data_IF_276214095252
#
_entry.id   IF_276214095252
#
_cell.length_a   1.000
_cell.length_b   1.000
_cell.length_c   1.000
_cell.angle_alpha   90.00
_cell.angle_beta   90.00
_cell.angle_gamma   90.00
#
_symmetry.space_group_name_H-M   'P 1'
#
loop_
_entity.id
_entity.type
_entity.pdbx_description
1 polymer ?
#
# COMPACT_ATOMS: atom_id res chain seq x y z
N UNK A 1 16.84 35.23 -40.15
CA UNK A 1 15.60 35.80 -38.72
C UNK A 1 16.00 35.35 -37.59
N UNK A 2 16.96 36.29 -36.90
CA UNK A 2 17.63 36.10 -35.76
C UNK A 2 16.65 36.60 -34.60
N UNK A 3 16.29 35.42 -33.89
CA UNK A 3 14.95 35.60 -32.97
C UNK A 3 16.01 36.24 -31.57
N UNK A 4 15.35 37.43 -31.03
CA UNK A 4 16.40 38.23 -30.02
C UNK A 4 15.72 37.38 -28.93
N UNK A 5 17.25 36.70 -28.00
CA UNK A 5 17.16 36.18 -26.55
C UNK A 5 15.32 36.53 -26.12
N UNK A 6 15.41 37.84 -26.02
CA UNK A 6 14.37 38.68 -25.68
C UNK A 6 12.67 37.87 -25.85
N UNK A 7 12.75 38.44 -26.89
CA UNK A 7 11.44 38.00 -27.74
C UNK A 7 11.07 36.46 -27.32
N UNK A 8 12.66 35.35 -27.14
CA UNK A 8 12.36 34.04 -26.66
C UNK A 8 11.89 34.06 -24.98
N UNK A 9 12.66 34.69 -24.29
CA UNK A 9 12.40 34.63 -22.72
C UNK A 9 10.91 35.23 -23.11
N UNK A 10 10.19 36.17 -23.40
CA UNK A 10 8.91 36.76 -23.51
C UNK A 10 7.80 35.89 -23.70
N UNK A 11 7.81 34.86 -24.61
CA UNK A 11 7.14 34.22 -25.30
C UNK A 11 6.13 32.91 -23.84
N UNK A 12 7.63 32.74 -23.07
CA UNK A 12 6.64 32.23 -21.85
C UNK A 12 6.61 33.08 -20.71
N UNK A 13 6.46 34.40 -21.03
CA UNK A 13 5.35 35.28 -20.33
C UNK A 13 4.17 35.71 -20.84
N UNK A 14 3.62 35.34 -21.89
CA UNK A 14 2.67 35.99 -23.04
C UNK A 14 1.30 35.78 -21.79
N UNK A 15 -0.06 36.16 -22.22
CA UNK A 15 -1.18 36.54 -21.15
C UNK A 15 -1.59 35.03 -21.59
N UNK A 16 -1.75 33.93 -22.52
CA UNK A 16 -2.32 32.90 -22.85
C UNK A 16 -1.20 31.74 -21.58
N UNK A 17 -0.05 32.30 -21.99
CA UNK A 17 0.93 30.84 -20.95
C UNK A 17 0.58 31.64 -19.53
N UNK A 18 0.27 32.65 -19.05
CA UNK A 18 0.05 32.84 -17.83
C UNK A 18 -1.16 32.70 -17.35
N UNK A 19 -2.35 32.61 -17.93
CA UNK A 19 -3.81 31.24 -18.17
C UNK A 19 -3.75 30.11 -18.14
N UNK A 20 -2.25 29.63 -18.96
CA UNK A 20 -2.49 28.32 -18.41
C UNK A 20 -2.05 27.78 -17.27
N UNK A 21 -0.74 28.45 -16.98
CA UNK A 21 0.30 28.35 -15.88
C UNK A 21 -0.96 28.33 -14.87
N UNK A 22 -2.11 29.02 -14.76
CA UNK A 22 -2.53 29.24 -13.09
C UNK A 22 -3.77 28.23 -13.32
N UNK A 23 -4.39 27.51 -14.67
CA UNK A 23 -5.08 26.20 -14.32
C UNK A 23 -4.56 25.46 -13.90
N UNK A 24 -2.84 24.80 -14.45
CA UNK A 24 -2.08 24.07 -14.08
C UNK A 24 -1.67 23.83 -12.69
N UNK A 25 -1.39 24.99 -12.15
CA UNK A 25 -1.37 25.20 -10.66
C UNK A 25 -2.90 25.05 -9.94
N UNK A 26 -3.65 25.39 -10.49
CA UNK A 26 -4.94 25.18 -9.07
C UNK A 26 -5.17 23.18 -9.74
N UNK A 27 -4.58 22.40 -10.91
CA UNK A 27 -5.00 21.15 -10.97
C UNK A 27 -3.62 20.78 -9.90
N UNK A 28 -2.38 20.95 -10.35
CA UNK A 28 -1.53 20.60 -8.85
C UNK A 28 -1.54 20.50 -7.40
N UNK A 29 -2.23 21.76 -7.39
CA UNK A 29 -2.83 21.99 -5.82
C UNK A 29 -3.81 21.25 -5.72
N UNK A 30 -4.76 21.51 -6.28
CA UNK A 30 -6.09 19.95 -5.92
C UNK A 30 -6.11 18.78 -5.91
N UNK A 31 -5.20 18.19 -6.86
CA UNK A 31 -4.85 16.57 -6.69
C UNK A 31 -4.04 16.89 -5.77
N UNK A 32 -3.08 17.21 -4.79
CA UNK A 32 -2.43 17.08 -4.19
C UNK A 32 -3.23 17.17 -2.80
N UNK A 33 -4.00 18.23 -2.41
CA UNK A 33 -5.01 18.67 -1.11
C UNK A 33 -5.74 17.17 -0.98
N UNK A 34 -6.84 16.41 -2.31
CA UNK A 34 -7.09 15.01 -2.57
C UNK A 34 -6.40 14.18 -2.73
N UNK A 35 -5.08 13.54 -2.80
CA UNK A 35 -4.46 13.23 -1.72
C UNK A 35 -4.05 13.19 -0.79
N UNK A 36 -4.02 14.13 -0.21
CA UNK A 36 -4.00 14.40 1.42
C UNK A 36 -5.06 14.03 2.51
N UNK A 37 -6.45 14.46 1.82
CA UNK A 37 -7.58 13.67 2.24
C UNK A 37 -7.96 12.08 2.17
N UNK A 38 -7.34 11.55 1.09
CA UNK A 38 -7.15 9.85 0.94
C UNK A 38 -5.77 9.52 1.84
N UNK A 39 -4.74 10.07 2.13
CA UNK A 39 -3.74 9.73 3.19
C UNK A 39 -3.79 9.86 4.21
N UNK A 40 -4.95 10.87 5.21
CA UNK A 40 -5.03 11.09 6.05
C UNK A 40 -5.24 9.92 7.08
N UNK A 41 -6.00 8.89 7.24
CA UNK A 41 -6.48 8.07 7.53
C UNK A 41 -5.21 7.09 8.10
N UNK A 42 -4.76 6.83 6.93
CA UNK A 42 -3.51 6.48 6.51
C UNK A 42 -2.38 6.75 7.75
N UNK A 43 -1.91 7.95 7.58
CA UNK A 43 -0.91 8.35 8.33
C UNK A 43 -1.64 8.42 10.05
N UNK A 44 -2.77 8.73 9.83
CA UNK A 44 -3.13 9.00 11.43
C UNK A 44 -2.90 7.54 12.26
N UNK A 45 -2.85 6.24 11.27
CA UNK A 45 -2.76 4.74 11.99
C UNK A 45 -1.48 4.49 11.55
N UNK A 46 -0.47 4.99 11.81
CA UNK A 46 1.01 4.35 10.81
C UNK A 46 1.75 3.96 10.12
N UNK A 47 0.57 3.98 9.18
CA UNK A 47 0.84 2.91 7.88
C UNK A 47 2.41 3.24 7.04
N UNK A 48 2.78 2.31 6.24
CA UNK A 48 4.04 2.25 5.56
C UNK A 48 4.27 4.08 4.56
N UNK A 49 2.82 4.21 3.87
CA UNK A 49 2.71 5.37 2.74
C UNK A 49 1.79 5.83 3.93
N UNK A 50 2.13 7.66 3.93
CA UNK A 50 0.76 8.31 4.61
C UNK A 50 0.26 9.57 3.97
N UNK A 51 -0.17 10.67 4.47
CA UNK A 51 -0.40 11.81 3.37
C UNK A 51 0.52 12.30 2.41
N UNK A 52 1.53 12.63 2.93
CA UNK A 52 2.83 12.83 2.09
C UNK A 52 3.16 12.29 0.79
N UNK A 53 2.80 10.82 1.15
CA UNK A 53 3.38 10.31 -0.06
C UNK A 53 2.16 10.12 -1.29
N UNK A 54 0.54 10.24 -0.62
CA UNK A 54 -0.65 10.21 -1.64
C UNK A 54 -0.69 11.92 -2.09
N UNK A 55 -0.26 12.14 -1.19
CA UNK A 55 -0.67 14.05 -2.10
C UNK A 55 0.99 14.30 -2.92
N UNK A 56 1.99 13.62 -3.04
CA UNK A 56 2.96 13.33 -4.10
C UNK A 56 2.75 12.55 -5.54
N UNK A 57 2.20 11.67 -5.13
CA UNK A 57 1.48 10.69 -6.13
C UNK A 57 0.44 11.36 -6.80
N UNK A 58 -0.70 11.55 -6.27
CA UNK A 58 -1.53 12.37 -6.67
C UNK A 58 -1.70 13.72 -7.75
N UNK A 59 -0.27 14.40 -7.10
CA UNK A 59 0.26 15.61 -7.47
C UNK A 59 1.08 15.27 -9.30
N UNK A 60 1.65 14.81 -9.08
CA UNK A 60 2.91 14.41 -9.79
C UNK A 60 1.77 13.18 -10.76
N UNK A 61 0.90 12.42 -10.69
CA UNK A 61 -0.03 11.97 -11.54
C UNK A 61 -0.37 12.74 -12.26
N UNK A 62 -1.14 14.35 -11.77
CA UNK A 62 -1.74 15.52 -12.29
C UNK A 62 -0.44 16.10 -12.99
N UNK A 63 0.36 16.44 -12.91
CA UNK A 63 1.56 16.66 -13.81
C UNK A 63 1.80 16.33 -14.78
N UNK A 64 1.87 15.09 -14.60
CA UNK A 64 2.48 14.06 -16.41
C UNK A 64 1.23 14.27 -17.04
N UNK A 65 -0.19 13.91 -16.51
CA UNK A 65 -1.81 14.00 -17.41
C UNK A 65 -1.89 15.97 -18.15
N UNK A 66 -1.58 16.82 -17.21
CA UNK A 66 -1.47 17.86 -17.72
C UNK A 66 -0.48 18.90 -18.57
N UNK A 67 0.72 18.20 -18.45
CA UNK A 67 1.66 18.13 -19.49
C UNK A 67 1.62 18.23 -20.55
N UNK A 68 0.84 16.22 -20.89
CA UNK A 68 0.51 16.16 -21.57
C UNK A 68 -0.97 16.27 -22.47
N UNK A 69 -1.51 17.38 -22.17
CA UNK A 69 -2.50 17.87 -22.25
C UNK A 69 -2.40 18.93 -23.02
N UNK A 70 -1.37 19.84 -22.95
CA UNK A 70 -1.15 21.35 -23.44
C UNK A 70 0.11 21.73 -24.62
N UNK A 71 0.28 20.12 -24.95
CA UNK A 71 1.63 20.72 -25.99
C UNK A 71 1.66 22.00 -26.97
N UNK A 72 0.62 22.47 -27.03
CA UNK A 72 0.23 23.60 -28.09
C UNK A 72 1.65 25.01 -26.87
N UNK A 73 1.70 24.73 -26.01
CA UNK A 73 2.26 25.62 -24.76
C UNK A 73 3.74 25.62 -24.72
N UNK A 74 4.14 24.32 -25.12
CA UNK A 74 5.33 23.49 -25.03
C UNK A 74 6.27 24.75 -25.61
N UNK A 75 7.75 24.80 -24.93
CA UNK A 75 8.71 25.28 -25.73
C UNK A 75 8.04 26.99 -26.13
N UNK A 76 7.40 27.16 -25.16
CA UNK A 76 6.71 28.63 -25.31
C UNK A 76 5.90 29.24 -26.82
N UNK A 77 5.07 28.22 -27.03
CA UNK A 77 3.51 28.03 -28.15
C UNK A 77 4.68 28.06 -29.52
N UNK A 78 5.90 27.43 -29.63
CA UNK A 78 6.63 27.74 -30.57
C UNK A 78 6.87 26.24 -31.23
N UNK A 79 6.29 25.33 -31.07
CA UNK A 79 6.20 23.73 -31.76
C UNK A 79 5.55 24.47 -33.09
N UNK A 80 6.46 23.89 -34.34
CA UNK A 80 5.93 23.99 -35.85
C UNK A 80 5.38 23.18 -36.28
N UNK A 81 4.82 22.25 -35.44
CA UNK A 81 3.92 20.88 -36.10
C UNK A 81 3.18 20.82 -35.01
N UNK A 82 1.57 20.62 -35.08
CA UNK A 82 0.73 20.34 -34.16
C UNK A 82 1.16 18.61 -33.75
N UNK A 83 1.62 19.03 -32.17
CA UNK A 83 1.69 17.61 -31.71
C UNK A 83 0.32 16.82 -31.06
N UNK A 84 0.14 15.63 -31.95
CA UNK A 84 -1.03 14.87 -31.30
C UNK A 84 -0.67 14.11 -30.34
N UNK A 85 -0.41 14.22 -29.30
CA UNK A 85 -0.24 13.00 -28.05
C UNK A 85 -1.11 12.63 -27.54
N UNK A 86 -0.98 11.09 -27.50
CA UNK A 86 -2.21 10.32 -27.08
C UNK A 86 -1.74 10.40 -25.20
N UNK A 87 -2.85 10.92 -25.04
CA UNK A 87 -2.90 10.90 -23.27
C UNK A 87 -3.21 9.50 -22.54
N UNK A 88 -3.28 8.52 -23.42
CA UNK A 88 -3.85 6.84 -22.92
C UNK A 88 -2.13 6.36 -23.07
N UNK A 89 -0.77 7.14 -23.77
CA UNK A 89 0.23 6.44 -23.73
C UNK A 89 1.09 7.00 -21.99
N UNK A 90 0.61 8.38 -21.90
CA UNK A 90 0.94 8.71 -20.21
C UNK A 90 0.61 8.28 -19.31
N UNK A 91 -1.05 8.14 -19.31
CA UNK A 91 -1.83 7.27 -18.33
C UNK A 91 -1.12 5.75 -18.31
N UNK A 92 -0.79 5.23 -19.10
CA UNK A 92 -0.04 3.92 -18.98
C UNK A 92 0.89 3.77 -18.22
N UNK A 93 2.17 5.13 -18.75
CA UNK A 93 3.09 5.45 -18.08
C UNK A 93 2.72 5.27 -16.58
N UNK A 94 2.04 6.09 -16.18
CA UNK A 94 1.50 6.34 -14.57
C UNK A 94 1.47 5.04 -14.21
N UNK A 95 0.10 4.72 -14.07
CA UNK A 95 0.01 3.03 -14.42
C UNK A 95 1.02 2.10 -13.75
N UNK A 96 2.03 2.21 -14.78
CA UNK A 96 3.40 1.31 -15.23
C UNK A 96 4.12 1.66 -13.50
N UNK A 97 4.24 3.05 -13.53
CA UNK A 97 5.04 3.90 -12.54
C UNK A 97 4.34 3.05 -10.94
N UNK A 98 3.01 3.27 -10.78
CA UNK A 98 2.45 3.15 -9.40
C UNK A 98 2.86 1.30 -9.15
N UNK A 99 2.79 0.94 -10.11
CA UNK A 99 3.02 -0.61 -9.96
C UNK A 99 4.31 -1.16 -9.02
N UNK A 100 5.40 -0.22 -9.70
CA UNK A 100 6.68 -0.36 -9.27
C UNK A 100 6.97 0.29 -7.44
N UNK A 101 6.17 1.49 -7.12
CA UNK A 101 5.74 2.06 -5.66
C UNK A 101 4.91 0.86 -5.17
N UNK A 102 4.09 0.46 -5.44
CA UNK A 102 2.97 -0.42 -4.86
C UNK A 102 3.95 -2.10 -4.86
N UNK A 103 4.75 -2.11 -5.38
CA UNK A 103 5.65 -3.48 -4.91
C UNK A 103 6.67 -3.19 -4.06
N UNK A 104 7.21 -1.69 -3.77
CA UNK A 104 8.05 -1.76 -2.93
C UNK A 104 7.19 -1.06 -1.60
N UNK A 105 6.17 -1.42 -1.16
CA UNK A 105 5.51 -1.31 -0.37
C UNK A 105 4.78 -2.51 0.30
N UNK A 106 4.61 -3.42 -0.72
CA UNK A 106 4.21 -4.48 -0.61
C UNK A 106 5.32 -5.55 0.37
N UNK A 107 5.66 -5.65 1.64
CA UNK A 107 6.43 -6.44 1.92
C UNK A 107 6.01 -7.95 2.73
N UNK A 108 6.83 -8.94 2.69
CA UNK A 108 6.43 -10.15 3.22
C UNK A 108 7.67 -10.67 4.09
N UNK A 109 6.80 -10.95 5.65
CA UNK A 109 7.72 -11.67 6.23
C UNK A 109 7.23 -12.95 6.17
N UNK A 110 7.93 -13.69 6.49
CA UNK A 110 7.93 -15.27 6.01
C UNK A 110 6.53 -15.61 5.61
N UNK A 111 5.30 -15.63 6.92
CA UNK A 111 3.84 -15.89 6.05
C UNK A 111 3.18 -15.25 6.45
N UNK A 112 2.86 -13.83 6.43
CA UNK A 112 2.45 -12.82 7.01
C UNK A 112 2.84 -11.62 5.50
N UNK A 113 2.05 -10.99 4.68
CA UNK A 113 2.04 -10.17 3.45
C UNK A 113 1.46 -8.94 4.03
N UNK A 114 1.91 -7.69 4.32
CA UNK A 114 1.31 -6.65 4.94
C UNK A 114 1.44 -5.49 3.11
N UNK A 115 0.97 -4.11 3.54
CA UNK A 115 1.05 -3.29 2.76
C UNK A 115 0.05 -3.44 1.28
N UNK A 116 -0.93 -4.07 1.23
CA UNK A 116 -1.46 -4.55 0.79
C UNK A 116 -2.20 -3.42 -0.01
N UNK A 117 -3.04 -3.01 1.42
CA UNK A 117 -4.02 -2.04 1.22
C UNK A 117 -3.46 -0.62 0.69
N UNK A 118 -2.44 -0.60 1.20
CA UNK A 118 -1.61 0.98 0.97
C UNK A 118 -1.22 1.29 -0.60
N UNK A 119 -0.64 -0.47 -1.33
CA UNK A 119 -0.47 -0.51 -2.60
C UNK A 119 -1.47 -0.18 -3.60
N UNK A 120 -2.89 -0.75 -3.11
CA UNK A 120 -4.40 -0.65 -3.68
C UNK A 120 -4.43 1.30 -4.00
N UNK A 121 -4.16 1.47 -2.93
CA UNK A 121 -4.92 2.96 -2.56
C UNK A 121 -3.87 3.76 -3.03
N UNK A 122 -2.80 3.68 -3.24
CA UNK A 122 -1.33 4.60 -3.60
C UNK A 122 -2.01 4.42 -5.24
N UNK A 123 -2.45 3.14 -5.96
CA UNK A 123 -2.97 3.32 -6.78
C UNK A 123 -4.00 3.32 -7.45
N UNK A 124 -5.41 3.77 -6.04
CA UNK A 124 -6.67 4.75 -6.42
C UNK A 124 -6.12 6.11 -6.57
N UNK A 125 -4.67 6.67 -5.62
CA UNK A 125 -4.45 8.00 -5.66
C UNK A 125 -3.97 8.56 -6.44
N UNK A 126 -3.33 7.51 -7.56
CA UNK A 126 -2.69 8.04 -8.83
C UNK A 126 -3.57 8.07 -9.83
N UNK A 127 -4.97 7.54 -10.04
CA UNK A 127 -6.25 7.65 -10.41
C UNK A 127 -6.91 8.90 -10.40
N UNK A 128 -6.28 9.40 -9.32
CA UNK A 128 -7.19 10.63 -8.62
C UNK A 128 -6.43 11.99 -9.46
N UNK A 129 -5.41 11.57 -8.85
CA UNK A 129 -4.29 12.83 -9.86
C UNK A 129 -4.66 12.54 -11.23
N UNK A 130 -4.61 11.09 -11.98
CA UNK A 130 -5.16 11.51 -13.29
C UNK A 130 -6.25 12.19 -13.79
N UNK A 131 -7.31 12.05 -13.42
CA UNK A 131 -8.36 12.74 -12.99
C UNK A 131 -8.71 14.11 -13.07
N UNK A 132 -7.48 14.66 -11.88
CA UNK A 132 -7.71 16.26 -12.03
C UNK A 132 -6.99 16.78 -13.08
N UNK A 133 -5.49 15.99 -13.55
CA UNK A 133 -4.92 16.49 -14.77
C UNK A 133 -5.91 16.42 -16.17
N UNK A 134 -6.72 15.70 -16.15
CA UNK A 134 -7.86 15.43 -17.57
C UNK A 134 -8.92 16.71 -17.51
N UNK A 135 -8.97 16.93 -16.04
CA UNK A 135 -10.16 18.46 -16.12
C UNK A 135 -11.19 17.35 -15.38
N UNK A 136 -11.64 16.49 -15.04
CA UNK A 136 -12.87 15.79 -14.69
C UNK A 136 -12.59 15.98 -12.60
N UNK A 137 -13.00 17.32 -12.41
CA UNK A 137 -12.88 17.55 -11.26
C UNK A 137 -14.02 16.78 -10.02
N UNK A 138 -14.92 16.57 -10.46
CA UNK A 138 -16.24 16.47 -9.88
C UNK A 138 -15.50 14.57 -9.53
N UNK A 139 -15.59 14.05 -10.97
CA UNK A 139 -14.98 12.56 -10.49
C UNK A 139 -14.02 12.34 -9.73
N UNK A 140 -12.92 13.38 -9.65
CA UNK A 140 -11.73 12.99 -9.00
C UNK A 140 -12.26 12.73 -7.59
N UNK A 141 -13.30 14.26 -6.91
CA UNK A 141 -13.42 14.51 -6.15
C UNK A 141 -14.23 13.46 -5.37
N UNK A 142 -14.69 13.00 -6.01
CA UNK A 142 -16.26 12.05 -5.46
C UNK A 142 -14.92 10.56 -5.62
N UNK A 143 -14.07 10.21 -6.03
CA UNK A 143 -13.38 8.74 -6.01
C UNK A 143 -12.28 9.32 -4.76
N UNK A 144 -11.75 10.26 -4.20
CA UNK A 144 -11.31 10.54 -3.17
C UNK A 144 -11.90 10.50 -2.06
N UNK A 145 -13.08 10.87 -1.85
CA UNK A 145 -14.32 10.85 -1.40
C UNK A 145 -14.10 8.94 -0.88
N UNK A 146 -14.62 8.35 -2.28
CA UNK A 146 -14.84 6.67 -1.92
C UNK A 146 -13.64 5.89 -1.76
N UNK A 147 -12.74 6.31 -2.12
CA UNK A 147 -11.47 6.21 -1.22
C UNK A 147 -11.38 5.81 0.02
N UNK A 148 -11.45 7.06 0.33
CA UNK A 148 -11.50 8.05 2.14
C UNK A 148 -12.35 7.17 2.66
N UNK A 149 -13.59 7.37 2.18
CA UNK A 149 -14.63 5.75 3.16
C UNK A 149 -14.46 4.83 2.92
N UNK A 150 -14.07 4.32 2.26
CA UNK A 150 -13.36 2.76 1.78
C UNK A 150 -12.49 2.02 3.08
N UNK A 151 -11.47 3.05 3.17
CA UNK A 151 -10.59 3.09 4.26
C UNK A 151 -10.87 3.06 5.73
N UNK A 152 -11.85 3.83 5.68
CA UNK A 152 -12.71 4.30 6.95
C UNK A 152 -14.25 3.29 7.76
N UNK A 153 -14.78 2.94 6.61
CA UNK A 153 -15.79 2.25 7.51
C UNK A 153 -15.39 0.93 7.03
N UNK A 154 -15.57 0.56 6.00
CA UNK A 154 -14.45 -1.03 5.54
C UNK A 154 -13.52 -1.63 6.93
N UNK A 155 -12.63 -0.62 7.34
CA UNK A 155 -11.87 -1.37 8.30
C UNK A 155 -12.85 -1.45 9.58
N UNK A 156 -13.88 -0.53 9.90
CA UNK A 156 -14.81 -1.06 10.99
C UNK A 156 -15.75 -1.89 10.59
N UNK A 157 -16.29 -1.98 9.13
CA UNK A 157 -17.12 -2.94 9.34
C UNK A 157 -16.23 -4.78 9.30
N UNK A 158 -15.04 -4.52 9.21
CA UNK A 158 -14.30 -6.00 9.36
C UNK A 158 -13.97 -6.15 10.89
N UNK A 159 -13.80 -5.35 11.96
CA UNK A 159 -13.82 -5.23 13.22
C UNK A 159 -15.10 -6.07 13.48
N UNK A 160 -16.18 -5.61 12.87
CA UNK A 160 -17.45 -6.18 13.55
C UNK A 160 -17.77 -7.41 13.41
N UNK A 161 -16.93 -8.14 11.65
CA UNK A 161 -17.06 -9.53 11.27
C UNK A 161 -16.20 -10.46 12.38
N UNK A 162 -17.17 -11.69 12.65
CA UNK A 162 -16.05 -12.52 13.76
C UNK A 162 -14.55 -12.53 12.69
N UNK A 163 -14.13 -12.37 13.03
CA UNK A 163 -12.20 -12.54 12.81
C UNK A 163 -11.71 -13.62 14.09
N UNK A 164 -11.38 -14.79 13.24
CA UNK A 164 -10.46 -15.75 13.99
C UNK A 164 -9.52 -15.48 14.30
N UNK A 165 -8.78 -14.91 15.40
CA UNK A 165 -7.60 -14.70 15.66
C UNK A 165 -6.68 -15.78 15.42
N UNK A 166 -5.64 -15.18 14.74
CA UNK A 166 -4.58 -16.05 13.70
C UNK A 166 -3.19 -15.36 14.50
N UNK A 167 -2.60 -16.52 15.04
CA UNK A 167 -0.65 -16.31 15.64
C UNK A 167 -0.29 -16.67 14.93
N UNK A 168 1.35 -16.45 14.41
CA UNK A 168 1.95 -16.86 13.67
C UNK A 168 3.06 -17.08 14.88
N UNK A 169 3.60 -18.66 14.79
CA UNK A 169 4.47 -19.27 15.87
C UNK A 169 5.36 -19.71 15.81
N UNK A 170 7.23 -19.12 15.91
CA UNK A 170 8.02 -19.94 15.36
C UNK A 170 8.89 -20.63 16.91
N UNK A 171 9.05 -21.59 16.59
CA UNK A 171 9.43 -22.47 17.95
C UNK A 171 10.80 -22.90 17.44
N UNK A 172 12.22 -23.17 18.08
CA UNK A 172 13.69 -23.63 17.78
C UNK A 172 13.88 -24.71 19.02
N UNK A 173 13.94 -25.98 18.74
CA UNK A 173 14.22 -26.83 19.15
C UNK A 173 15.52 -27.26 19.76
N UNK A 174 16.24 -27.78 20.92
CA UNK A 174 17.37 -28.10 21.08
C UNK A 174 17.75 -29.15 20.15
N UNK A 175 19.18 -28.95 19.78
CA UNK A 175 19.93 -30.07 19.24
C UNK A 175 19.58 -31.51 19.49
N UNK A 176 19.23 -32.24 18.22
CA UNK A 176 19.01 -33.43 18.31
C UNK A 176 17.81 -33.78 18.49
N UNK A 177 16.82 -32.72 18.81
CA UNK A 177 14.87 -33.31 19.42
C UNK A 177 14.48 -33.19 18.07
N UNK A 178 13.33 -34.15 18.43
CA UNK A 178 12.85 -34.75 17.15
C UNK A 178 10.97 -34.56 17.80
N UNK A 179 10.96 -33.48 17.20
CA UNK A 179 9.15 -32.52 17.71
C UNK A 179 8.23 -33.23 16.78
N UNK A 180 7.38 -33.78 17.54
CA UNK A 180 5.76 -34.59 17.17
C UNK A 180 4.71 -33.86 16.20
N UNK A 181 4.77 -33.71 15.44
CA UNK A 181 3.58 -32.90 14.98
C UNK A 181 2.15 -32.85 15.39
N UNK A 182 1.91 -33.95 15.59
CA UNK A 182 0.16 -34.64 16.21
C UNK A 182 0.38 -34.15 17.46
N UNK A 183 1.21 -34.43 18.62
CA UNK A 183 1.61 -33.69 19.96
C UNK A 183 1.61 -31.83 19.87
N UNK A 184 2.18 -31.32 18.81
CA UNK A 184 1.60 -29.49 18.62
C UNK A 184 0.42 -29.59 17.94
N UNK A 185 -0.07 -30.16 17.70
CA UNK A 185 -1.37 -30.03 16.79
C UNK A 185 -2.37 -30.55 17.53
N UNK A 186 -2.39 -31.69 18.68
CA UNK A 186 -3.33 -31.53 19.87
C UNK A 186 -3.56 -30.73 20.57
N UNK A 187 -1.62 -29.93 21.26
CA UNK A 187 -1.81 -28.76 22.19
C UNK A 187 -2.35 -27.82 21.52
N UNK A 188 -2.47 -27.65 20.23
CA UNK A 188 -2.75 -26.12 20.09
C UNK A 188 -4.66 -26.54 19.97
N UNK A 189 -5.02 -27.87 19.82
CA UNK A 189 -7.04 -27.73 19.66
C UNK A 189 -6.94 -27.70 21.20
N UNK A 190 -6.61 -28.44 22.23
CA UNK A 190 -6.54 -28.34 23.39
C UNK A 190 -6.98 -26.74 23.89
N UNK A 191 -6.50 -26.01 23.08
CA UNK A 191 -6.33 -24.78 23.80
C UNK A 191 -7.24 -23.55 22.62
N UNK A 192 -8.03 -24.47 21.91
CA UNK A 192 -8.87 -23.36 21.29
C UNK A 192 -8.26 -22.86 19.81
N UNK A 193 -7.08 -23.54 19.31
CA UNK A 193 -6.41 -23.07 18.08
C UNK A 193 -6.53 -24.37 17.11
N UNK A 194 -6.73 -24.08 16.08
CA UNK A 194 -6.39 -25.07 14.98
C UNK A 194 -4.96 -24.54 14.17
N UNK A 195 -3.96 -25.40 13.96
CA UNK A 195 -2.80 -25.32 12.93
C UNK A 195 -3.17 -25.10 11.58
N UNK A 196 -3.39 -24.27 11.03
CA UNK A 196 -3.73 -23.81 9.99
C UNK A 196 -3.13 -24.91 8.69
N UNK A 197 -3.39 -25.46 7.66
CA UNK A 197 -2.77 -26.12 7.03
C UNK A 197 -2.42 -25.80 5.69
N UNK A 198 -0.98 -26.21 5.49
CA UNK A 198 -0.01 -25.56 4.66
C UNK A 198 0.89 -24.68 5.27
N UNK A 199 0.71 -24.39 6.09
CA UNK A 199 1.89 -23.18 6.97
C UNK A 199 2.55 -24.03 7.19
N UNK A 200 2.53 -25.35 7.99
CA UNK A 200 3.78 -25.42 8.39
C UNK A 200 5.46 -25.42 7.46
N UNK A 201 6.48 -24.79 8.17
CA UNK A 201 7.26 -24.80 7.22
C UNK A 201 8.61 -25.45 8.42
N UNK A 202 9.31 -26.25 7.73
CA UNK A 202 10.45 -26.81 9.06
C UNK A 202 11.51 -26.52 8.56
N UNK A 203 12.74 -26.14 9.05
CA UNK A 203 13.78 -25.88 8.47
C UNK A 203 14.55 -26.43 10.11
N UNK A 204 15.74 -26.90 9.61
CA UNK A 204 17.14 -27.61 10.36
C UNK A 204 18.32 -27.39 9.85
N UNK A 205 18.99 -26.80 10.70
CA UNK A 205 20.21 -25.90 10.67
C UNK A 205 21.06 -26.63 11.88
N UNK A 206 22.64 -27.18 11.81
CA UNK A 206 23.85 -27.84 12.99
C UNK A 206 22.79 -28.64 13.71
N UNK A 207 22.02 -29.31 13.34
CA UNK A 207 20.58 -30.40 14.28
C UNK A 207 20.00 -29.31 15.02
N UNK A 208 19.83 -28.44 14.86
CA UNK A 208 19.00 -27.57 15.47
C UNK A 208 17.93 -27.47 14.56
N UNK A 209 16.22 -27.89 15.08
CA UNK A 209 14.97 -27.79 14.12
C UNK A 209 14.36 -26.60 14.65
N UNK A 210 13.57 -25.58 13.53
CA UNK A 210 12.73 -24.61 13.61
C UNK A 210 11.81 -24.57 12.66
N UNK A 211 11.11 -24.41 13.61
CA UNK A 211 9.17 -25.16 12.97
C UNK A 211 8.56 -23.55 13.02
N UNK A 212 7.94 -23.19 11.97
CA UNK A 212 7.86 -21.94 11.48
C UNK A 212 5.55 -22.20 11.33
N UNK A 213 4.81 -22.23 11.96
CA UNK A 213 3.18 -22.13 11.45
C UNK A 213 2.02 -21.02 11.93
N UNK A 214 1.19 -21.19 11.34
CA UNK A 214 0.29 -19.97 11.69
C UNK A 214 -0.69 -20.72 12.79
N UNK A 215 -1.48 -20.51 14.14
CA UNK A 215 -2.22 -20.64 14.60
C UNK A 215 -3.41 -19.97 14.32
N UNK A 216 -4.38 -20.50 13.98
CA UNK A 216 -6.12 -19.86 13.81
C UNK A 216 -7.19 -20.01 15.02
N UNK A 217 -7.99 -19.35 16.03
CA UNK A 217 -8.33 -19.41 17.22
C UNK A 217 -9.87 -20.11 16.34
N UNK A 218 -9.98 -21.64 16.78
CA UNK A 218 -11.55 -22.20 16.43
C UNK A 218 -13.01 -20.79 16.73
N UNK A 219 -12.47 -20.22 18.12
CA UNK A 219 -13.71 -19.24 17.94
C UNK A 219 -13.00 -18.13 19.25
N UNK A 220 -13.84 -16.65 18.57
CA UNK A 220 -12.93 -15.65 19.52
C UNK A 220 -13.12 -15.76 21.18
N UNK A 221 -14.14 -16.92 21.88
CA UNK A 221 -14.23 -16.89 23.06
C UNK A 221 -13.65 -18.54 23.34
N UNK A 222 -13.27 -19.47 22.83
CA UNK A 222 -12.32 -20.19 23.02
C UNK A 222 -10.80 -20.28 23.01
N UNK A 223 -10.34 -19.23 22.27
CA UNK A 223 -9.10 -18.90 22.02
C UNK A 223 -8.24 -18.47 23.00
N UNK A 224 -7.61 -18.99 23.98
CA UNK A 224 -6.70 -18.46 24.94
C UNK A 224 -5.87 -17.34 24.74
N UNK A 225 -5.42 -16.00 25.37
CA UNK A 225 -5.02 -14.95 25.18
C UNK A 225 -3.37 -15.81 24.59
N UNK A 226 -3.14 -14.50 23.94
CA UNK A 226 -1.46 -15.02 23.34
C UNK A 226 -0.67 -15.21 24.15
N UNK A 227 -0.74 -13.84 25.56
CA UNK A 227 0.11 -14.41 26.72
C UNK A 227 -0.11 -15.80 27.72
N UNK A 228 -0.85 -16.38 27.37
CA UNK A 228 -1.43 -17.84 28.34
C UNK A 228 -0.31 -18.82 27.29
N UNK A 229 -0.88 -18.57 25.71
CA UNK A 229 -0.51 -19.44 25.43
C UNK A 229 1.12 -19.27 24.66
N UNK A 230 1.99 -18.35 25.05
CA UNK A 230 2.85 -18.01 25.33
C UNK A 230 3.79 -18.75 26.84
N UNK A 231 3.15 -18.70 27.65
CA UNK A 231 3.64 -19.38 28.66
C UNK A 231 3.71 -21.02 28.76
N UNK A 232 2.44 -21.36 28.26
CA UNK A 232 2.32 -22.74 27.90
C UNK A 232 3.53 -23.39 26.42
N UNK A 233 3.92 -22.58 26.03
CA UNK A 233 4.30 -22.74 24.65
C UNK A 233 6.17 -22.88 25.53
N UNK A 234 6.23 -22.13 26.68
CA UNK A 234 7.71 -22.12 27.35
C UNK A 234 7.82 -23.23 28.03
N UNK A 235 6.62 -23.84 28.18
CA UNK A 235 6.58 -25.93 28.92
C UNK A 235 6.79 -27.01 27.71
N UNK A 236 7.01 -26.51 26.35
CA UNK A 236 6.87 -27.68 25.69
C UNK A 236 8.74 -27.96 25.74
N UNK A 237 8.33 -29.75 25.70
CA UNK A 237 9.68 -30.40 25.53
C UNK A 237 10.74 -30.00 24.73
N UNK A 238 11.82 -29.65 24.96
CA UNK A 238 12.95 -30.24 23.63
C UNK A 238 12.76 -28.08 23.08
N UNK A 239 12.04 -27.23 23.60
CA UNK A 239 12.07 -25.83 23.48
C UNK A 239 13.37 -25.26 23.67
N UNK A 240 14.18 -24.43 22.81
CA UNK A 240 15.70 -23.47 24.03
C UNK A 240 14.33 -22.21 23.16
N UNK A 241 13.90 -21.66 22.16
CA UNK A 241 13.81 -20.31 21.40
C UNK A 241 12.31 -20.54 21.14
N UNK A 242 11.51 -19.44 21.27
CA UNK A 242 10.04 -19.36 21.11
C UNK A 242 9.79 -17.93 20.76
N UNK A 243 9.09 -17.98 19.21
CA UNK A 243 8.59 -16.12 18.88
C UNK A 243 7.13 -16.61 18.90
N UNK A 244 6.04 -15.31 19.24
CA UNK A 244 4.68 -15.47 19.35
C UNK A 244 4.56 -14.06 18.46
N UNK A 245 3.62 -13.96 17.10
CA UNK A 245 3.60 -12.67 16.87
C UNK A 245 2.08 -13.00 16.25
N UNK A 246 1.15 -11.56 16.39
CA UNK A 246 -0.25 -11.92 15.65
C UNK A 246 0.34 -11.96 13.98
N UNK A 247 -0.86 -12.77 13.62
CA UNK A 247 -0.78 -12.83 11.92
C UNK A 247 -1.96 -12.13 11.71
N UNK A 248 -1.09 -11.12 11.50
CA UNK A 248 -2.45 -9.93 10.34
C UNK A 248 -2.14 -10.17 9.02
N UNK A 249 -3.26 -10.13 8.12
CA UNK A 249 -3.33 -9.76 6.79
C UNK A 249 -3.13 -8.05 6.78
#
# INVERSE_FOLDING_TARGET
MTVSLSSYFMSFWSASELHANVIIFLNLTGAMLLGFVVGYERSYHGRAAGMRTYGLVCMASAALVVISGYPDFWYGARAVYPVNLDPSRTIQGIVTGIGFLGAGVIMREGFTISGLTTAASLWASSAIGVMVGVGFYAAAILLAFLSAACMIWVSRIEAWLPSRPAVAITMQFRQGFIPREDALRKMALARGYEIATGTLNISCKEGRSEWRFVAVGLSRTLATRISELSLELGAFEGLEFYQIAHARN
#
